data_IF_313035496144
#
_entry.id   IF_313035496144
#
_cell.length_a   1.000
_cell.length_b   1.000
_cell.length_c   1.000
_cell.angle_alpha   90.00
_cell.angle_beta   90.00
_cell.angle_gamma   90.00
#
_symmetry.space_group_name_H-M   'P 1'
#
loop_
_entity.id
_entity.type
_entity.pdbx_description
1 polymer ?
#
# COMPACT_ATOMS: atom_id res chain seq x y z
N UNK A 1 -20.37 69.75 -17.68
CA UNK A 1 -20.33 69.65 -15.78
C UNK A 1 -19.12 70.71 -15.60
N UNK A 2 -19.60 72.25 -15.34
CA UNK A 2 -18.38 73.03 -14.64
C UNK A 2 -17.78 72.46 -13.54
N UNK A 3 -17.02 72.26 -13.70
CA UNK A 3 -15.76 71.85 -12.59
C UNK A 3 -14.70 73.02 -12.53
N UNK A 4 -15.03 73.98 -11.60
CA UNK A 4 -13.64 74.54 -11.02
C UNK A 4 -12.61 74.04 -10.97
N UNK A 5 -11.43 74.81 -11.31
CA UNK A 5 -10.29 74.85 -11.68
C UNK A 5 -9.65 73.65 -10.25
N UNK A 6 -9.96 73.72 -8.75
CA UNK A 6 -9.89 73.70 -7.44
C UNK A 6 -10.53 71.90 -7.77
N UNK A 7 -11.53 72.03 -8.14
CA UNK A 7 -12.44 70.71 -8.19
C UNK A 7 -11.64 69.62 -9.30
N UNK A 8 -11.24 70.58 -10.00
CA UNK A 8 -10.20 69.52 -11.54
C UNK A 8 -9.18 68.72 -10.81
N UNK A 9 -7.78 69.42 -10.36
CA UNK A 9 -7.08 69.25 -9.25
C UNK A 9 -7.56 68.15 -8.38
N UNK A 10 -8.53 68.00 -7.05
CA UNK A 10 -9.33 67.03 -6.32
C UNK A 10 -9.48 65.72 -7.42
N UNK A 11 -9.96 65.79 -8.37
CA UNK A 11 -10.74 64.43 -8.90
C UNK A 11 -9.32 64.18 -9.56
N UNK A 12 -8.65 65.03 -10.20
CA UNK A 12 -7.59 64.31 -10.74
C UNK A 12 -6.40 63.79 -10.00
N UNK A 13 -5.96 64.72 -8.73
CA UNK A 13 -5.55 63.62 -7.78
C UNK A 13 -5.95 62.49 -7.41
N UNK A 14 -7.50 62.26 -7.00
CA UNK A 14 -8.33 61.23 -6.53
C UNK A 14 -7.85 60.25 -7.78
N UNK A 15 -8.10 60.23 -8.82
CA UNK A 15 -7.98 59.33 -10.14
C UNK A 15 -6.92 58.76 -10.62
N UNK A 16 -5.74 59.51 -10.08
CA UNK A 16 -4.42 59.30 -10.48
C UNK A 16 -4.11 58.53 -9.03
N UNK A 17 -4.07 58.86 -7.88
CA UNK A 17 -3.93 57.84 -6.49
C UNK A 17 -4.47 56.45 -6.35
N UNK A 18 -6.20 56.64 -7.16
CA UNK A 18 -6.91 55.53 -7.15
C UNK A 18 -6.14 54.29 -8.24
N UNK A 19 -5.89 54.90 -9.33
CA UNK A 19 -5.19 54.37 -10.52
C UNK A 19 -3.91 53.61 -9.75
N UNK A 20 -3.30 53.85 -9.60
CA UNK A 20 -1.56 53.92 -9.08
C UNK A 20 -1.86 52.31 -7.97
N UNK A 21 -2.92 52.75 -6.87
CA UNK A 21 -3.21 51.82 -5.92
C UNK A 21 -3.97 50.82 -6.63
N UNK A 22 -4.55 50.52 -7.72
CA UNK A 22 -5.08 49.54 -8.76
C UNK A 22 -3.93 48.81 -9.27
N UNK A 23 -3.21 49.67 -10.08
CA UNK A 23 -1.88 49.55 -10.39
C UNK A 23 -0.61 48.64 -9.77
N UNK A 24 -0.46 48.84 -8.86
CA UNK A 24 0.47 48.57 -7.06
C UNK A 24 -0.48 46.79 -6.83
N UNK A 25 -1.39 46.51 -7.44
CA UNK A 25 -2.09 45.31 -6.64
C UNK A 25 -3.21 45.36 -5.99
N UNK A 26 -3.18 46.77 -5.51
CA UNK A 26 -4.50 46.91 -4.45
C UNK A 26 -5.41 46.99 -4.52
N UNK A 27 -5.82 46.86 -5.98
CA UNK A 27 -7.27 46.35 -6.65
C UNK A 27 -7.58 44.51 -6.28
N UNK A 28 -8.76 44.74 -5.77
CA UNK A 28 -9.37 43.05 -5.35
C UNK A 28 -8.87 42.23 -7.15
N UNK A 29 -7.91 40.79 -6.46
CA UNK A 29 -7.89 40.28 -8.02
C UNK A 29 -9.25 39.37 -8.00
N UNK A 30 -9.21 38.63 -9.19
CA UNK A 30 -10.32 38.05 -9.66
C UNK A 30 -10.16 36.59 -8.74
N UNK A 31 -11.00 36.01 -7.92
CA UNK A 31 -10.32 34.70 -7.06
C UNK A 31 -11.03 33.70 -8.29
N UNK A 32 -9.44 33.15 -9.09
CA UNK A 32 -10.10 32.30 -9.63
C UNK A 32 -10.70 30.74 -9.70
N UNK A 33 -12.05 30.67 -8.84
CA UNK A 33 -12.15 29.30 -8.62
C UNK A 33 -12.48 28.30 -9.51
N UNK A 34 -12.61 28.88 -10.67
CA UNK A 34 -12.66 28.05 -11.95
C UNK A 34 -11.24 27.32 -11.89
N UNK A 35 -10.59 27.41 -12.05
CA UNK A 35 -8.91 27.05 -12.19
C UNK A 35 -8.70 26.12 -10.92
N UNK A 36 -9.14 25.97 -9.62
CA UNK A 36 -8.80 24.68 -8.71
C UNK A 36 -9.68 23.49 -8.58
N UNK A 37 -9.02 22.53 -9.29
CA UNK A 37 -9.77 21.48 -9.73
C UNK A 37 -10.31 20.70 -8.73
N UNK A 38 -11.50 20.05 -8.51
CA UNK A 38 -12.40 19.64 -7.80
C UNK A 38 -11.85 18.76 -7.03
N UNK A 39 -11.92 18.63 -4.99
CA UNK A 39 -10.99 17.86 -4.39
C UNK A 39 -11.45 16.47 -5.04
N UNK A 40 -10.16 15.69 -5.35
CA UNK A 40 -10.25 14.49 -6.20
C UNK A 40 -10.90 13.22 -5.15
N UNK A 41 -10.98 13.27 -3.82
CA UNK A 41 -11.47 12.41 -2.91
C UNK A 41 -12.68 12.46 -1.95
N UNK A 42 -13.09 13.34 -2.22
CA UNK A 42 -14.63 14.18 -1.98
C UNK A 42 -15.54 13.00 -2.27
N UNK A 43 -15.90 11.44 -2.93
CA UNK A 43 -16.91 10.69 -3.16
C UNK A 43 -15.95 9.45 -2.91
N UNK A 44 -15.28 9.38 -1.97
CA UNK A 44 -14.03 8.21 -1.92
C UNK A 44 -14.51 7.44 -0.74
N UNK A 45 -14.42 6.21 -0.56
CA UNK A 45 -14.29 5.81 0.67
C UNK A 45 -13.05 5.51 1.65
N UNK A 46 -12.97 5.92 2.42
CA UNK A 46 -11.66 6.03 3.53
C UNK A 46 -11.70 4.70 4.26
N UNK A 47 -10.36 4.16 4.04
CA UNK A 47 -10.19 3.31 4.98
C UNK A 47 -8.24 3.41 5.74
N UNK A 48 -8.31 2.83 7.28
CA UNK A 48 -7.29 3.28 7.76
C UNK A 48 -6.44 1.77 7.59
N UNK A 49 -5.07 2.44 7.02
CA UNK A 49 -4.33 0.83 7.41
C UNK A 49 -3.02 1.23 8.00
N UNK A 50 -2.15 0.46 7.96
CA UNK A 50 -0.53 0.37 8.54
C UNK A 50 0.45 0.78 7.25
N UNK A 51 1.64 1.54 7.59
CA UNK A 51 2.79 1.03 6.47
C UNK A 51 3.48 -0.71 6.46
N UNK A 52 3.11 -0.78 5.31
CA UNK A 52 3.72 -2.27 5.34
C UNK A 52 5.54 -2.56 4.90
N UNK A 53 6.15 -1.66 5.03
CA UNK A 53 7.83 -1.09 5.38
C UNK A 53 8.41 -1.70 6.57
N UNK A 54 8.85 -0.51 7.26
CA UNK A 54 9.70 -0.97 8.46
C UNK A 54 8.88 -0.60 9.39
N UNK A 55 9.42 -1.16 10.42
CA UNK A 55 8.72 -1.06 11.83
C UNK A 55 8.54 0.01 12.71
N UNK A 56 8.67 1.06 11.80
CA UNK A 56 7.90 2.82 12.98
C UNK A 56 6.24 2.48 12.58
N UNK A 57 5.76 1.83 11.61
CA UNK A 57 4.28 1.25 12.04
C UNK A 57 3.65 2.71 11.67
N UNK A 58 3.35 3.62 10.82
CA UNK A 58 3.24 4.80 10.66
C UNK A 58 1.73 4.86 10.25
N UNK A 59 0.55 4.89 10.70
CA UNK A 59 -0.68 5.14 10.22
C UNK A 59 -1.12 5.80 8.70
N UNK A 60 -2.16 5.11 8.27
CA UNK A 60 -2.25 5.75 7.20
C UNK A 60 -3.93 5.74 6.46
N UNK A 61 -4.54 6.92 5.64
CA UNK A 61 -5.66 6.70 5.18
C UNK A 61 -5.47 6.48 3.81
N UNK A 62 -5.98 5.05 3.29
CA UNK A 62 -6.50 5.03 1.90
C UNK A 62 -7.89 5.22 1.56
N UNK A 63 -7.70 5.66 -0.04
CA UNK A 63 -8.87 6.18 -0.64
C UNK A 63 -9.38 5.65 -1.80
N UNK A 64 -10.42 4.61 -1.73
CA UNK A 64 -10.62 3.90 -2.67
C UNK A 64 -11.94 4.39 -3.16
N UNK A 65 -11.88 4.30 -4.81
CA UNK A 65 -12.99 4.81 -5.20
C UNK A 65 -14.59 4.02 -5.20
N UNK A 66 -15.70 4.90 -4.73
CA UNK A 66 -17.00 4.49 -4.93
C UNK A 66 -17.16 4.25 -3.37
N UNK A 67 -18.24 3.63 -2.89
CA UNK A 67 -19.20 4.01 -1.49
C UNK A 67 -18.81 2.13 -0.41
N UNK A 68 -17.91 1.72 -1.23
CA UNK A 68 -17.70 0.25 -0.59
C UNK A 68 -19.12 -0.48 -0.53
N UNK A 69 -20.14 -0.08 -1.49
CA UNK A 69 -20.89 -1.05 -1.90
C UNK A 69 -20.65 -2.38 -3.04
N UNK A 70 -21.28 -3.38 -2.42
CA UNK A 70 -21.45 -4.95 -2.93
C UNK A 70 -20.88 -4.75 -4.34
N UNK A 71 -21.54 -3.72 -5.24
CA UNK A 71 -21.86 -4.10 -6.56
C UNK A 71 -20.26 -2.99 -7.18
N UNK A 72 -19.48 -2.17 -6.25
CA UNK A 72 -18.32 -1.57 -6.79
C UNK A 72 -17.42 -2.49 -6.52
N UNK A 73 -16.71 -2.84 -7.52
CA UNK A 73 -14.98 -2.92 -7.54
C UNK A 73 -14.07 -2.28 -6.61
N UNK A 74 -13.57 -2.24 -5.15
CA UNK A 74 -12.80 -1.34 -4.98
C UNK A 74 -11.87 -1.31 -5.48
N UNK A 75 -11.24 0.10 -5.57
CA UNK A 75 -10.05 0.24 -6.10
C UNK A 75 -9.14 1.74 -5.66
N UNK A 76 -8.41 1.36 -4.82
CA UNK A 76 -7.44 2.94 -4.16
C UNK A 76 -7.11 3.32 -5.27
N UNK A 77 -7.15 4.70 -5.02
CA UNK A 77 -6.99 5.73 -5.57
C UNK A 77 -5.83 6.98 -5.15
N UNK A 78 -5.93 6.95 -3.88
CA UNK A 78 -4.36 8.17 -3.49
C UNK A 78 -4.59 6.98 -2.00
N UNK A 79 -3.00 7.68 -1.47
CA UNK A 79 -2.75 7.08 -0.20
C UNK A 79 -2.47 8.23 0.76
N UNK A 80 -2.32 8.88 1.74
CA UNK A 80 -1.93 9.90 2.66
C UNK A 80 -1.41 9.64 4.18
N UNK A 81 -0.92 10.10 4.80
CA UNK A 81 -0.98 9.80 6.52
C UNK A 81 -1.97 9.65 7.18
N UNK A 82 -2.43 9.45 8.08
CA UNK A 82 -2.85 9.86 9.06
C UNK A 82 -2.47 10.72 10.57
N UNK A 83 -3.11 11.92 10.02
CA UNK A 83 -3.28 12.62 10.90
C UNK A 83 -3.17 12.45 12.27
N UNK A 84 -4.20 12.01 12.86
CA UNK A 84 -4.42 11.18 14.09
C UNK A 84 -3.56 10.19 14.61
N UNK A 85 -2.85 9.35 13.81
CA UNK A 85 -1.76 8.50 14.72
C UNK A 85 -0.32 9.22 14.83
N UNK A 86 -0.31 8.68 16.44
CA UNK A 86 0.40 9.22 17.51
C UNK A 86 1.80 9.52 17.32
N UNK A 87 2.90 8.42 15.97
CA UNK A 87 3.70 8.14 15.79
C UNK A 87 4.13 9.12 14.39
N UNK A 88 3.29 8.76 13.21
CA UNK A 88 3.71 9.87 12.30
C UNK A 88 2.88 11.07 12.34
N UNK A 89 1.80 11.62 12.73
CA UNK A 89 0.74 12.75 12.68
C UNK A 89 0.50 13.18 10.91
N UNK A 90 0.49 12.10 10.58
CA UNK A 90 0.09 13.07 8.96
C UNK A 90 1.33 12.49 7.92
N UNK A 91 2.69 12.44 8.72
CA UNK A 91 3.96 12.49 8.12
C UNK A 91 4.03 11.15 6.95
N UNK A 92 4.66 11.06 5.70
CA UNK A 92 5.07 9.93 5.32
C UNK A 92 6.75 10.03 4.66
N UNK A 93 7.21 8.76 4.68
CA UNK A 93 8.83 8.96 4.11
C UNK A 93 8.38 8.67 2.51
N UNK A 94 9.27 8.59 1.53
CA UNK A 94 9.13 8.70 0.26
C UNK A 94 8.53 6.77 -0.04
N UNK A 95 8.81 5.79 0.95
CA UNK A 95 8.13 4.57 0.83
C UNK A 95 7.12 4.71 0.94
N UNK A 96 6.17 5.19 2.18
CA UNK A 96 5.19 5.29 2.56
C UNK A 96 4.33 5.64 1.42
N UNK A 97 4.76 7.07 1.55
CA UNK A 97 4.11 8.10 0.16
C UNK A 97 3.83 7.26 -1.30
N UNK A 98 5.14 6.36 -1.44
CA UNK A 98 4.80 6.00 -2.98
C UNK A 98 3.76 4.45 -2.80
N UNK A 99 3.25 4.11 -1.77
CA UNK A 99 2.64 3.23 -1.66
C UNK A 99 1.27 2.41 -2.76
N UNK A 100 1.08 3.73 -2.91
CA UNK A 100 -0.01 3.47 -4.65
C UNK A 100 0.62 3.16 -5.43
N UNK A 101 1.70 3.52 -6.33
CA UNK A 101 2.83 2.54 -6.88
C UNK A 101 2.92 1.02 -6.85
N UNK A 102 3.08 0.96 -5.47
CA UNK A 102 3.14 -0.77 -5.00
C UNK A 102 2.22 -1.29 -5.50
N UNK A 103 1.04 -1.17 -5.11
CA UNK A 103 -0.17 -1.59 -5.05
C UNK A 103 -0.87 -1.70 -6.58
N UNK A 104 -0.51 -0.62 -7.32
CA UNK A 104 -0.52 -1.07 -9.13
C UNK A 104 0.51 -1.19 -9.59
N UNK A 105 1.47 -1.75 -9.15
CA UNK A 105 2.57 -2.22 -10.22
C UNK A 105 2.19 -3.18 -11.19
N UNK A 106 2.50 -2.67 -12.28
CA UNK A 106 2.82 -3.74 -13.50
C UNK A 106 3.15 -4.98 -12.83
N UNK A 107 4.18 -5.16 -12.07
CA UNK A 107 4.80 -6.25 -11.55
C UNK A 107 4.38 -7.15 -10.39
N UNK A 108 2.79 -6.85 -9.94
CA UNK A 108 1.43 -7.65 -9.71
C UNK A 108 1.16 -8.83 -10.13
N UNK A 109 1.93 -10.10 -9.50
CA UNK A 109 1.54 -11.09 -9.71
C UNK A 109 -0.26 -11.52 -9.85
N UNK A 110 -0.74 -12.08 -10.70
CA UNK A 110 -2.20 -12.07 -10.86
C UNK A 110 -2.77 -13.19 -10.52
N UNK A 111 -2.34 -14.33 -11.21
CA UNK A 111 -2.39 -15.71 -11.40
C UNK A 111 -1.15 -16.64 -10.77
N UNK A 112 -1.59 -17.97 -10.29
CA UNK A 112 -0.58 -19.04 -10.00
C UNK A 112 -0.12 -19.25 -11.58
N UNK A 113 1.30 -19.68 -11.17
CA UNK A 113 2.75 -20.29 -12.59
C UNK A 113 3.06 -20.74 -12.32
N UNK A 114 3.70 -21.73 -13.26
CA UNK A 114 4.60 -22.87 -12.75
C UNK A 114 5.42 -23.27 -13.73
N UNK A 115 6.86 -23.41 -13.45
CA UNK A 115 8.01 -23.64 -14.43
C UNK A 115 8.67 -25.19 -14.03
N UNK A 116 8.35 -25.93 -15.80
CA UNK A 116 8.83 -27.35 -15.36
C UNK A 116 10.53 -27.21 -15.52
N UNK A 117 11.01 -28.43 -15.04
CA UNK A 117 12.37 -28.91 -15.13
C UNK A 117 12.47 -28.65 -16.53
N UNK A 118 13.92 -28.01 -16.23
CA UNK A 118 14.66 -27.41 -17.40
C UNK A 118 13.84 -26.68 -18.77
N UNK A 119 13.02 -25.74 -18.18
CA UNK A 119 12.25 -24.92 -19.44
C UNK A 119 13.13 -23.66 -18.76
N UNK A 120 12.71 -22.27 -19.54
CA UNK A 120 12.97 -21.19 -19.06
C UNK A 120 11.07 -20.67 -18.67
N UNK A 121 10.48 -21.02 -19.22
CA UNK A 121 9.06 -20.56 -19.22
C UNK A 121 8.24 -20.71 -18.20
N UNK A 122 7.24 -19.49 -17.88
CA UNK A 122 6.27 -19.49 -16.72
C UNK A 122 5.26 -20.13 -17.68
N UNK A 123 4.03 -20.63 -16.98
CA UNK A 123 2.74 -21.17 -17.80
C UNK A 123 1.69 -20.96 -16.54
N UNK A 124 1.04 -20.19 -16.96
CA UNK A 124 0.10 -20.09 -15.54
C UNK A 124 -1.00 -21.54 -15.18
N UNK A 125 -1.44 -21.77 -14.97
CA UNK A 125 -2.11 -22.87 -14.30
C UNK A 125 -2.97 -22.11 -13.60
N UNK A 126 -4.29 -23.16 -12.84
CA UNK A 126 -5.53 -22.63 -11.70
C UNK A 126 -4.86 -22.78 -10.14
N UNK A 127 -5.59 -22.97 -9.47
CA UNK A 127 -5.40 -22.55 -8.33
C UNK A 127 -5.52 -23.92 -7.33
N UNK A 128 -6.46 -25.15 -7.54
CA UNK A 128 -6.37 -26.19 -7.38
C UNK A 128 -5.39 -27.14 -8.22
N UNK A 129 -4.94 -26.78 -9.19
CA UNK A 129 -3.86 -27.40 -9.71
C UNK A 129 -2.56 -27.06 -9.25
N UNK A 130 -2.59 -26.08 -8.82
CA UNK A 130 -0.72 -25.31 -8.17
C UNK A 130 -1.28 -26.33 -6.66
N UNK A 131 -2.22 -26.13 -5.97
CA UNK A 131 -2.54 -26.79 -4.66
C UNK A 131 -1.95 -28.35 -4.80
N UNK A 132 -2.74 -29.10 -5.50
CA UNK A 132 -3.16 -30.23 -5.42
C UNK A 132 -1.18 -30.72 -5.59
N UNK A 133 -0.89 -30.11 -7.04
CA UNK A 133 0.87 -30.60 -7.16
C UNK A 133 1.43 -30.11 -6.42
N UNK A 134 1.53 -28.85 -5.28
CA UNK A 134 2.55 -28.64 -4.16
C UNK A 134 1.65 -29.91 -3.00
N UNK A 135 1.18 -30.33 -2.65
CA UNK A 135 0.66 -30.88 -1.50
C UNK A 135 1.40 -32.76 -2.14
N UNK A 136 1.20 -33.29 -3.63
CA UNK A 136 1.80 -34.27 -4.07
C UNK A 136 2.72 -34.31 -3.51
N UNK A 137 3.85 -33.24 -4.10
CA UNK A 137 5.55 -33.60 -4.10
C UNK A 137 5.60 -33.03 -2.43
N UNK A 138 4.90 -32.52 -1.74
CA UNK A 138 4.96 -32.18 0.00
C UNK A 138 4.81 -33.27 0.48
N UNK A 139 3.72 -34.35 -0.01
CA UNK A 139 3.59 -35.88 0.61
C UNK A 139 4.82 -36.99 0.21
N UNK A 140 5.06 -37.27 -1.18
CA UNK A 140 6.25 -37.84 -1.55
C UNK A 140 7.55 -37.50 -0.63
N UNK A 141 7.97 -36.72 -0.51
CA UNK A 141 8.89 -36.10 0.21
C UNK A 141 8.61 -36.14 1.95
N UNK A 142 8.03 -35.98 2.00
CA UNK A 142 7.53 -36.10 3.89
C UNK A 142 7.65 -37.80 4.04
N UNK A 143 6.66 -38.38 3.23
CA UNK A 143 6.44 -40.08 3.78
C UNK A 143 7.82 -40.82 3.38
N UNK A 144 8.78 -39.94 2.56
CA UNK A 144 9.97 -41.09 2.94
C UNK A 144 10.95 -40.36 3.39
N UNK A 145 11.02 -39.19 3.73
CA UNK A 145 12.38 -38.76 4.74
C UNK A 145 11.98 -38.24 5.91
N UNK A 146 10.77 -38.78 6.88
CA UNK A 146 9.69 -38.46 8.08
C UNK A 146 10.89 -39.30 9.31
N UNK A 147 11.06 -38.35 9.61
CA UNK A 147 11.93 -39.02 11.10
C UNK A 147 10.85 -38.79 12.39
N UNK A 148 10.66 -40.61 12.71
CA UNK A 148 9.70 -40.45 13.84
C UNK A 148 10.81 -40.38 14.79
N UNK A 149 11.70 -41.26 14.79
CA UNK A 149 12.49 -41.49 16.58
C UNK A 149 14.53 -41.05 15.31
N UNK A 150 15.12 -40.58 16.45
CA UNK A 150 16.35 -40.06 16.16
C UNK A 150 17.48 -41.59 17.16
N UNK A 151 18.30 -41.31 16.75
CA UNK A 151 19.72 -42.63 16.62
C UNK A 151 19.39 -43.06 18.29
N UNK A 152 19.16 -41.93 19.15
CA UNK A 152 19.17 -42.49 20.62
C UNK A 152 17.81 -43.01 21.25
N UNK A 153 16.89 -43.24 19.52
CA UNK A 153 15.53 -43.70 20.25
C UNK A 153 14.17 -42.95 20.50
N UNK A 154 14.41 -42.02 20.60
CA UNK A 154 13.78 -41.00 21.26
C UNK A 154 12.65 -40.44 20.11
N UNK A 155 11.52 -40.42 20.59
CA UNK A 155 10.77 -39.65 19.44
C UNK A 155 10.93 -38.34 19.34
N UNK A 156 10.69 -37.59 18.04
CA UNK A 156 11.10 -36.50 17.36
C UNK A 156 10.37 -36.18 16.14
N UNK A 157 9.54 -36.77 15.88
CA UNK A 157 8.30 -36.09 14.64
C UNK A 157 8.89 -34.96 14.00
N UNK A 158 10.39 -35.32 13.00
CA UNK A 158 10.53 -34.16 12.44
C UNK A 158 10.78 -34.88 10.73
N UNK A 159 10.94 -33.21 10.19
CA UNK A 159 10.96 -33.52 8.49
C UNK A 159 11.98 -32.34 8.39
N UNK A 160 12.42 -32.86 7.53
CA UNK A 160 13.96 -31.82 7.48
C UNK A 160 15.03 -32.12 6.15
N UNK A 161 14.26 -32.45 4.93
CA UNK A 161 14.79 -32.31 3.35
C UNK A 161 13.77 -31.26 2.75
N UNK A 162 12.64 -31.06 3.65
CA UNK A 162 11.93 -29.73 2.89
C UNK A 162 11.86 -28.11 4.28
N UNK A 163 12.05 -27.23 3.59
CA UNK A 163 12.17 -26.10 4.58
C UNK A 163 11.40 -25.14 3.89
N UNK A 164 11.04 -23.97 4.94
CA UNK A 164 10.43 -22.83 4.49
C UNK A 164 10.60 -21.69 5.21
N UNK A 165 10.31 -20.49 4.76
CA UNK A 165 10.76 -19.01 4.85
C UNK A 165 9.90 -18.44 4.70
N UNK A 166 9.34 -17.78 6.06
CA UNK A 166 8.52 -17.23 6.49
C UNK A 166 8.26 -15.24 6.11
N UNK A 167 7.26 -15.00 6.12
CA UNK A 167 7.52 -13.47 5.63
C UNK A 167 7.11 -12.24 6.53
N UNK A 168 7.99 -12.03 7.29
CA UNK A 168 7.72 -10.82 8.54
C UNK A 168 6.66 -10.23 8.01
N UNK A 169 6.81 -9.59 6.94
CA UNK A 169 5.71 -8.59 6.29
C UNK A 169 4.61 -8.51 6.10
N UNK A 170 4.41 -10.27 6.60
CA UNK A 170 2.84 -10.07 6.56
C UNK A 170 2.16 -9.94 7.94
N UNK A 171 0.64 -10.33 8.24
CA UNK A 171 0.45 -9.72 9.64
C UNK A 171 0.48 -11.32 10.43
N UNK A 172 0.22 -10.95 11.72
CA UNK A 172 0.73 -11.99 12.82
C UNK A 172 -0.57 -13.37 12.50
N UNK A 173 -1.84 -13.09 12.29
CA UNK A 173 -2.43 -14.03 12.23
C UNK A 173 -2.01 -14.85 11.20
N UNK A 174 -1.22 -14.15 9.89
CA UNK A 174 -0.48 -15.17 9.07
C UNK A 174 0.77 -16.04 9.18
N UNK A 175 1.41 -15.26 9.99
CA UNK A 175 2.40 -15.57 11.20
C UNK A 175 2.10 -17.00 12.06
N UNK A 176 0.36 -16.60 12.63
CA UNK A 176 0.36 -18.15 13.74
C UNK A 176 -0.27 -18.76 12.42
N UNK A 177 -1.18 -18.99 11.33
CA UNK A 177 -1.61 -19.95 10.83
C UNK A 177 -0.05 -20.56 10.18
N UNK A 178 1.12 -20.36 9.91
CA UNK A 178 2.29 -20.42 9.23
C UNK A 178 2.85 -21.66 10.35
N UNK A 179 3.09 -20.42 11.38
CA UNK A 179 3.85 -21.66 12.17
C UNK A 179 3.22 -22.96 12.87
N UNK A 180 1.47 -23.12 12.74
CA UNK A 180 0.93 -24.52 13.34
C UNK A 180 0.31 -25.10 11.50
N UNK A 181 0.52 -24.50 10.03
CA UNK A 181 0.87 -25.81 9.45
C UNK A 181 2.76 -25.97 9.64
N UNK A 182 3.49 -25.54 9.58
CA UNK A 182 4.53 -25.93 9.40
C UNK A 182 5.27 -26.46 10.72
N UNK A 183 4.72 -26.50 11.59
CA UNK A 183 5.23 -27.84 12.88
C UNK A 183 4.22 -28.70 12.83
N UNK A 184 3.19 -28.50 12.25
CA UNK A 184 2.03 -29.78 12.68
C UNK A 184 2.51 -30.86 11.45
N UNK A 185 3.33 -30.25 10.65
CA UNK A 185 4.05 -31.47 9.64
C UNK A 185 5.50 -31.80 9.86
N UNK A 186 6.00 -30.99 11.19
CA UNK A 186 7.21 -31.87 11.90
C UNK A 186 8.58 -30.75 10.94
N UNK A 187 7.92 -29.86 10.26
CA UNK A 187 9.11 -28.95 9.74
C UNK A 187 9.86 -28.21 10.60
N UNK A 188 11.63 -28.36 10.45
CA UNK A 188 11.84 -27.68 11.12
C UNK A 188 13.52 -26.75 10.79
N UNK A 189 13.46 -26.78 9.51
CA UNK A 189 13.83 -25.85 8.23
C UNK A 189 13.03 -24.62 8.18
N UNK A 190 12.86 -23.61 9.42
CA UNK A 190 11.92 -22.66 9.49
C UNK A 190 12.46 -21.18 10.09
N UNK A 191 12.55 -20.25 8.94
CA UNK A 191 13.01 -19.62 9.62
C UNK A 191 12.37 -17.79 8.93
N UNK A 192 12.73 -16.33 9.30
CA UNK A 192 12.21 -15.70 8.80
C UNK A 192 13.67 -14.28 8.83
N UNK A 193 12.68 -13.21 7.80
CA UNK A 193 13.81 -12.28 7.90
C UNK A 193 14.65 -11.53 9.60
N UNK A 194 14.12 -12.15 10.37
CA UNK A 194 14.72 -11.97 11.70
C UNK A 194 16.47 -13.17 11.70
N UNK A 195 16.17 -13.83 11.42
CA UNK A 195 18.12 -14.52 10.97
C UNK A 195 18.78 -14.16 9.74
N UNK A 196 17.85 -13.65 9.30
CA UNK A 196 18.96 -12.89 7.56
C UNK A 196 19.41 -11.80 7.98
#
# INVERSE_FOLDING_TARGET
MDLSRRQFFKVAGIGLAGSSLGALGMAPTIAFAEQVRHFKLAHTHETRNTCPYCSVGCGLIMYSQGDAGKNVAQNIIHIEGDADHPVNRGTLCPKGAGLLDFIHSPGRLLYPQTRKPGSSEWTRISWDEALDRIVDLMKIDRDANFIEKNEQGQTVNRWLTTGFLAASAASNEAGYITQKVIRSLGLLGFDNQARV
#
